data_IF_170865543016
#
_entry.id   IF_170865543016
#
_cell.length_a   1.000
_cell.length_b   1.000
_cell.length_c   1.000
_cell.angle_alpha   90.00
_cell.angle_beta   90.00
_cell.angle_gamma   90.00
#
_symmetry.space_group_name_H-M   'P 1'
#
loop_
_entity.id
_entity.type
_entity.pdbx_description
1 polymer ?
#
# COMPACT_ATOMS: atom_id res chain seq x y z
N UNK A 1 -1.78 -17.42 6.14
CA UNK A 1 -1.54 -16.79 4.85
C UNK A 1 -1.28 -17.99 3.59
N UNK A 2 -0.23 -18.84 4.00
CA UNK A 2 -0.20 -19.24 2.52
C UNK A 2 -1.02 -20.09 1.71
N UNK A 3 -1.99 -20.87 2.38
CA UNK A 3 -3.15 -21.70 2.14
C UNK A 3 -3.74 -20.44 0.85
N UNK A 4 -4.54 -19.68 1.46
CA UNK A 4 -5.54 -18.99 0.55
C UNK A 4 -4.52 -18.23 -0.34
N UNK A 5 -3.23 -17.87 -0.28
CA UNK A 5 -2.75 -17.17 -1.37
C UNK A 5 -2.46 -18.21 -2.53
N UNK A 6 -2.06 -19.12 -2.38
CA UNK A 6 -2.28 -20.33 -2.90
C UNK A 6 -3.70 -20.32 -3.83
N UNK A 7 -4.39 -20.62 -3.06
CA UNK A 7 -5.65 -20.71 -3.75
C UNK A 7 -6.32 -19.16 -4.65
N UNK A 8 -5.63 -18.55 -4.23
CA UNK A 8 -6.14 -17.36 -5.06
C UNK A 8 -5.17 -16.94 -6.07
N UNK A 9 -3.77 -17.52 -6.27
CA UNK A 9 -2.98 -17.99 -7.63
C UNK A 9 -3.54 -18.88 -8.62
N UNK A 10 -4.19 -19.67 -7.99
CA UNK A 10 -4.86 -21.15 -8.97
C UNK A 10 -6.20 -20.21 -9.43
N UNK A 11 -6.76 -19.39 -8.61
CA UNK A 11 -7.94 -18.40 -9.62
C UNK A 11 -7.38 -17.54 -10.51
N UNK A 12 -6.19 -17.01 -10.88
CA UNK A 12 -5.67 -15.81 -11.82
C UNK A 12 -5.84 -14.76 -10.90
N UNK A 13 -5.70 -14.98 -9.44
CA UNK A 13 -5.54 -13.43 -8.84
C UNK A 13 -3.70 -13.51 -8.64
N UNK A 14 -2.86 -12.31 -8.32
CA UNK A 14 -1.66 -12.13 -7.94
C UNK A 14 -1.54 -12.62 -6.38
N UNK A 15 -2.50 -11.67 -5.99
CA UNK A 15 -2.54 -12.33 -4.22
C UNK A 15 -3.77 -12.14 -3.69
N UNK A 16 -3.50 -11.82 -2.17
CA UNK A 16 -5.34 -11.90 -1.42
C UNK A 16 -4.84 -10.52 -0.88
N UNK A 17 -6.13 -9.61 -0.26
CA UNK A 17 -6.63 -8.64 0.28
C UNK A 17 -6.89 -8.86 1.51
N UNK A 18 -6.29 -8.98 2.88
CA UNK A 18 -7.31 -9.18 3.80
C UNK A 18 -8.42 -8.43 4.32
N UNK A 19 -9.61 -8.95 4.78
CA UNK A 19 -10.38 -7.81 5.51
C UNK A 19 -10.41 -7.60 7.02
N UNK A 20 -10.97 -7.29 7.90
CA UNK A 20 -10.65 -7.50 9.50
C UNK A 20 -11.77 -8.49 9.72
N UNK A 21 -11.29 -9.64 10.79
CA UNK A 21 -11.59 -11.05 11.32
C UNK A 21 -13.03 -10.67 11.92
N UNK A 22 -13.13 -9.18 12.42
CA UNK A 22 -14.92 -9.31 13.35
C UNK A 22 -15.82 -8.81 12.43
N UNK A 23 -15.74 -7.63 11.52
CA UNK A 23 -16.88 -7.33 11.02
C UNK A 23 -17.09 -7.52 9.32
N UNK A 24 -15.33 -8.01 8.76
CA UNK A 24 -15.38 -8.69 7.55
C UNK A 24 -15.55 -7.37 6.85
N UNK A 25 -15.16 -5.96 7.19
CA UNK A 25 -15.80 -4.55 5.80
C UNK A 25 -14.31 -4.07 5.69
N UNK A 26 -13.58 -4.11 6.86
CA UNK A 26 -12.82 -2.92 6.98
C UNK A 26 -10.99 -3.96 6.35
N UNK A 27 -10.37 -2.93 5.08
CA UNK A 27 -9.18 -3.79 5.13
C UNK A 27 -8.03 -3.56 6.05
N UNK A 28 -7.34 -4.73 5.87
CA UNK A 28 -5.60 -4.95 6.77
C UNK A 28 -4.70 -4.56 6.25
N UNK A 29 -4.33 -5.81 5.00
CA UNK A 29 -3.13 -5.91 4.36
C UNK A 29 -3.20 -6.82 3.38
N UNK A 30 -2.62 -6.17 2.61
CA UNK A 30 -2.31 -7.28 0.89
C UNK A 30 -1.22 -8.57 1.71
N UNK A 31 -1.79 -9.66 1.76
CA UNK A 31 -0.77 -10.91 2.25
C UNK A 31 0.70 -10.42 3.22
N UNK A 32 1.57 -10.34 2.76
CA UNK A 32 2.86 -9.89 3.99
C UNK A 32 3.03 -8.47 3.60
N UNK A 33 1.99 -7.50 2.89
CA UNK A 33 2.44 -6.02 2.71
C UNK A 33 1.34 -5.37 3.41
N UNK A 34 1.44 -4.21 3.86
CA UNK A 34 0.28 -3.24 3.89
C UNK A 34 0.20 -2.36 2.81
N UNK A 35 -1.14 -2.10 2.98
CA UNK A 35 -2.31 -1.31 1.97
C UNK A 35 -2.67 0.02 2.26
N UNK A 36 -2.62 0.93 0.78
CA UNK A 36 -2.77 2.04 0.55
C UNK A 36 -3.99 1.95 -0.50
N UNK A 37 -4.59 3.32 0.16
CA UNK A 37 -5.83 3.52 -1.01
C UNK A 37 -5.66 5.27 -1.39
N UNK A 38 -5.46 5.62 -2.23
CA UNK A 38 -5.75 7.37 -2.93
C UNK A 38 -6.96 7.56 -3.19
N UNK A 39 -7.02 8.97 -3.03
CA UNK A 39 -8.54 9.41 -3.50
C UNK A 39 -7.96 11.21 -3.46
N UNK A 40 -7.66 11.34 -4.71
CA UNK A 40 -7.74 13.02 -5.19
C UNK A 40 -6.17 13.39 -4.23
N UNK A 41 -6.42 14.16 -3.18
CA UNK A 41 -5.41 14.54 -2.58
C UNK A 41 -4.85 13.98 -1.28
N UNK A 42 -5.59 13.19 -0.99
CA UNK A 42 -5.93 12.25 0.16
C UNK A 42 -5.13 10.59 0.00
N UNK A 43 -4.35 10.62 0.74
CA UNK A 43 -3.55 8.61 1.21
C UNK A 43 -4.06 8.28 2.12
N UNK A 44 -4.90 6.95 2.26
CA UNK A 44 -5.59 6.68 3.47
C UNK A 44 -4.59 5.10 3.95
N UNK A 45 -4.16 4.88 4.58
CA UNK A 45 -3.55 3.26 5.11
C UNK A 45 -4.40 3.13 6.27
N UNK A 46 -4.55 1.84 6.89
CA UNK A 46 -5.36 1.22 8.01
C UNK A 46 -4.66 1.65 9.36
N UNK A 47 -4.85 1.90 9.93
CA UNK A 47 -4.06 1.92 11.49
C UNK A 47 -3.16 0.59 11.87
N UNK A 48 -2.16 0.98 12.68
CA UNK A 48 -0.80 -0.56 13.07
C UNK A 48 -1.65 -0.67 14.52
N UNK A 49 -3.17 -1.12 14.82
CA UNK A 49 -3.51 -1.29 16.18
C UNK A 49 -3.85 -2.75 15.67
N UNK A 50 -3.61 -3.99 16.57
CA UNK A 50 -3.57 -5.00 16.53
C UNK A 50 -3.10 -5.51 15.75
N UNK A 51 -3.99 -6.23 14.44
CA UNK A 51 -3.34 -7.23 13.54
C UNK A 51 -2.62 -6.87 12.45
N UNK A 52 -2.77 -5.47 11.94
CA UNK A 52 -1.66 -4.81 11.03
C UNK A 52 -0.64 -4.48 11.75
N UNK A 53 0.48 -5.12 11.32
CA UNK A 53 2.08 -5.41 11.07
C UNK A 53 2.63 -3.74 10.79
N UNK A 54 3.20 -2.54 11.60
CA UNK A 54 3.82 -1.94 11.50
C UNK A 54 4.95 -1.84 10.58
N UNK A 55 4.84 -2.02 9.18
CA UNK A 55 5.80 -1.85 8.66
C UNK A 55 6.77 -1.09 8.42
N UNK A 56 8.12 -0.85 8.24
CA UNK A 56 8.91 0.65 8.44
C UNK A 56 8.71 0.90 6.94
N UNK A 57 8.69 0.22 5.70
CA UNK A 57 8.38 0.98 4.01
C UNK A 57 6.95 1.78 4.72
N UNK A 58 5.53 1.17 5.02
CA UNK A 58 5.14 1.73 5.23
C UNK A 58 4.75 3.34 6.19
N UNK A 59 5.76 3.19 7.40
CA UNK A 59 6.08 4.34 7.81
C UNK A 59 7.05 5.15 6.85
N UNK A 60 8.10 5.45 6.01
CA UNK A 60 8.72 6.12 5.31
C UNK A 60 7.30 6.40 4.19
N UNK A 61 6.81 5.48 3.58
CA UNK A 61 5.03 6.42 2.88
C UNK A 61 4.92 7.17 3.43
N UNK A 62 4.22 7.35 4.02
CA UNK A 62 3.90 7.75 5.02
C UNK A 62 4.44 9.30 5.61
N UNK A 63 5.89 9.14 5.71
CA UNK A 63 6.35 10.47 5.86
C UNK A 63 6.59 11.10 4.60
N UNK A 64 7.19 10.46 3.28
CA UNK A 64 7.22 11.03 2.00
C UNK A 64 5.93 11.77 1.37
N UNK A 65 4.89 10.78 1.45
CA UNK A 65 3.62 11.26 0.92
C UNK A 65 3.53 12.71 1.92
N UNK A 66 3.58 12.83 2.86
CA UNK A 66 3.27 14.26 3.62
C UNK A 66 4.32 15.76 3.38
N UNK A 67 5.53 15.03 3.33
CA UNK A 67 6.75 15.76 2.70
C UNK A 67 6.06 16.06 1.27
N UNK A 68 5.63 15.73 0.63
CA UNK A 68 4.94 15.77 -0.63
C UNK A 68 3.58 16.97 -0.74
N UNK A 69 2.89 16.97 0.28
CA UNK A 69 1.70 17.95 0.31
C UNK A 69 0.54 17.19 0.19
N UNK A 70 0.63 15.59 0.34
CA UNK A 70 -0.74 14.82 0.75
C UNK A 70 -1.47 14.65 2.03
N UNK A 71 -2.38 15.19 2.23
CA UNK A 71 -2.78 14.55 3.74
C UNK A 71 -3.31 12.89 3.16
N UNK A 72 -2.63 12.68 4.36
CA UNK A 72 -2.48 11.10 5.05
C UNK A 72 -3.20 10.87 6.20
N UNK A 73 -4.09 9.49 6.01
CA UNK A 73 -5.10 9.58 6.77
C UNK A 73 -4.80 8.23 8.10
N UNK A 74 -4.63 7.85 8.94
CA UNK A 74 -4.48 6.46 9.29
C UNK A 74 -5.88 6.47 9.94
N UNK A 75 -6.97 5.12 9.40
CA UNK A 75 -7.67 4.76 9.95
C UNK A 75 -8.62 3.76 9.17
N UNK A 76 -9.51 2.65 10.19
CA UNK A 76 -10.07 1.84 9.53
C UNK A 76 -10.71 2.24 7.63
N UNK A 77 -10.59 1.18 6.73
CA UNK A 77 -10.62 1.35 5.45
C UNK A 77 -11.54 0.49 5.32
N UNK A 78 -12.90 0.95 4.63
CA UNK A 78 -13.86 0.28 4.50
C UNK A 78 -14.01 -0.64 2.69
N UNK A 79 -13.95 -1.74 2.56
CA UNK A 79 -14.23 -2.05 1.08
C UNK A 79 -15.41 -0.78 0.20
N UNK A 80 -16.08 -0.46 0.68
CA UNK A 80 -16.95 0.68 -0.20
C UNK A 80 -15.66 1.62 -0.52
N UNK A 81 -15.26 2.60 0.48
CA UNK A 81 -13.93 3.45 0.34
C UNK A 81 -13.05 2.68 -0.70
N UNK A 82 -12.38 1.53 -0.46
CA UNK A 82 -11.61 1.07 -1.36
C UNK A 82 -11.65 0.89 -2.90
N UNK A 83 -13.13 0.72 -3.21
CA UNK A 83 -14.07 0.56 -4.43
C UNK A 83 -13.90 2.26 -5.12
N UNK A 84 -13.96 2.99 -4.15
CA UNK A 84 -14.33 4.24 -4.89
C UNK A 84 -12.20 5.29 -5.29
N UNK A 85 -11.62 4.26 -4.53
CA UNK A 85 -10.22 4.76 -4.37
C UNK A 85 -10.27 4.83 -6.20
N UNK A 86 -9.04 5.95 -6.57
CA UNK A 86 -8.38 6.79 -7.76
C UNK A 86 -7.06 5.50 -7.92
N UNK A 87 -6.14 5.15 -6.81
CA UNK A 87 -5.23 4.55 -7.09
C UNK A 87 -5.51 3.33 -5.72
N UNK A 88 -4.68 2.70 -5.71
CA UNK A 88 -4.05 1.62 -4.58
C UNK A 88 -3.24 0.72 -4.70
N UNK A 89 -2.36 0.28 -3.93
CA UNK A 89 -0.86 0.13 -3.56
C UNK A 89 -0.80 -0.49 -2.76
N UNK A 90 0.35 -1.38 -2.52
CA UNK A 90 0.85 -2.20 -1.10
C UNK A 90 2.07 -1.92 -1.08
N UNK A 91 2.98 -1.83 0.04
CA UNK A 91 4.29 -1.52 0.73
C UNK A 91 4.71 -2.62 1.67
N UNK A 92 6.08 -2.98 1.10
CA UNK A 92 6.71 -4.44 2.12
C UNK A 92 7.88 -4.32 1.69
N UNK A 93 9.06 -4.70 2.38
CA UNK A 93 10.71 -4.51 2.35
C UNK A 93 11.09 -5.21 0.88
N UNK A 94 10.48 -5.83 0.79
CA UNK A 94 10.91 -7.32 -0.65
C UNK A 94 10.02 -6.33 -1.51
N UNK A 95 9.21 -5.82 -1.62
CA UNK A 95 8.01 -5.47 -2.97
C UNK A 95 8.56 -4.17 -2.92
N UNK A 96 9.08 -3.14 -1.95
CA UNK A 96 9.15 -1.72 -2.52
C UNK A 96 7.49 -0.91 -2.54
N UNK A 97 7.39 -0.84 -3.33
CA UNK A 97 6.07 -0.23 -3.61
C UNK A 97 5.55 -0.65 -4.88
N UNK A 98 4.23 -1.42 -4.66
CA UNK A 98 3.49 -1.98 -5.94
C UNK A 98 2.30 -1.30 -6.14
N UNK A 99 1.84 -0.87 -7.32
CA UNK A 99 0.78 -0.84 -7.76
C UNK A 99 -0.16 -1.90 -7.57
N UNK A 100 -1.58 -1.50 -7.26
CA UNK A 100 -2.77 -2.62 -7.10
C UNK A 100 -3.65 -2.33 -8.34
N UNK A 101 -3.62 -2.89 -9.37
CA UNK A 101 -4.34 -2.60 -10.83
C UNK A 101 -5.60 -3.18 -11.14
N UNK A 102 -5.96 -3.79 -10.00
CA UNK A 102 -7.35 -4.37 -9.53
C UNK A 102 -7.37 -5.21 -8.37
N UNK A 103 -9.00 -5.22 -7.56
CA UNK A 103 -9.51 -5.94 -6.98
C UNK A 103 -10.70 -6.54 -7.01
N UNK A 104 -10.88 -7.81 -6.45
CA UNK A 104 -12.20 -8.41 -6.81
C UNK A 104 -12.77 -8.33 -5.26
N UNK A 105 -14.00 -8.22 -5.37
CA UNK A 105 -14.80 -8.26 -3.73
C UNK A 105 -16.08 -8.50 -4.54
N UNK A 106 -16.64 -10.13 -3.85
CA UNK A 106 -18.14 -10.83 -3.82
C UNK A 106 -17.91 -10.89 -5.72
N UNK A 107 -17.78 -10.70 -6.33
CA UNK A 107 -17.75 -10.98 -7.72
C UNK A 107 -17.59 -9.60 -8.46
N UNK A 108 -17.40 -8.55 -8.02
CA UNK A 108 -17.20 -7.51 -8.65
C UNK A 108 -15.78 -6.92 -8.83
N UNK A 109 -15.35 -7.32 -10.04
CA UNK A 109 -14.00 -6.75 -10.13
C UNK A 109 -14.11 -4.92 -10.45
N UNK A 110 -12.84 -4.10 -9.55
CA UNK A 110 -12.89 -3.11 -10.11
C UNK A 110 -10.79 -2.30 -10.17
N UNK A 111 -11.48 -1.82 -10.93
CA UNK A 111 -9.58 -1.11 -11.73
C UNK A 111 -9.44 0.09 -11.11
N UNK A 112 -8.04 0.26 -11.08
CA UNK A 112 -7.59 0.92 -10.79
C UNK A 112 -6.63 2.39 -11.50
N UNK A 113 -6.38 3.05 -11.08
CA UNK A 113 -5.29 3.64 -12.24
C UNK A 113 -3.84 2.93 -11.59
N UNK A 114 -2.83 2.97 -12.61
CA UNK A 114 -1.54 2.30 -12.72
C UNK A 114 -0.79 3.02 -13.30
N UNK A 115 0.46 3.23 -13.51
CA UNK A 115 1.66 3.54 -14.34
C UNK A 115 2.21 5.23 -14.19
N UNK A 116 3.17 5.79 -14.66
CA UNK A 116 4.30 6.89 -14.27
C UNK A 116 3.06 7.82 -14.16
N UNK A 117 2.13 8.23 -14.59
CA UNK A 117 1.60 9.56 -13.81
C UNK A 117 0.59 9.39 -12.32
N UNK A 118 1.02 7.69 -11.68
CA UNK A 118 0.37 7.83 -10.17
C UNK A 118 1.02 8.37 -9.34
N UNK A 119 0.55 8.77 -8.03
CA UNK A 119 0.97 9.11 -6.93
C UNK A 119 2.34 8.28 -6.44
N UNK A 120 1.30 6.90 -6.77
CA UNK A 120 2.18 5.63 -6.44
C UNK A 120 3.68 5.72 -6.67
N UNK A 121 3.62 5.49 -8.50
CA UNK A 121 4.95 6.00 -9.32
C UNK A 121 6.01 6.82 -8.46
N UNK A 122 5.09 7.98 -8.29
CA UNK A 122 5.86 8.92 -7.88
C UNK A 122 6.38 8.56 -6.17
N UNK A 123 6.03 8.18 -5.47
CA UNK A 123 6.35 7.73 -3.99
C UNK A 123 7.86 6.42 -4.45
N UNK A 124 7.33 5.82 -5.58
CA UNK A 124 8.83 4.90 -5.89
C UNK A 124 9.88 5.25 -5.75
N UNK A 125 9.38 5.96 -7.15
CA UNK A 125 11.15 7.26 -7.62
C UNK A 125 11.25 7.52 -6.71
N UNK A 126 11.16 7.89 -5.87
CA UNK A 126 11.88 9.11 -4.07
C UNK A 126 12.40 7.84 -3.12
N UNK A 127 11.34 6.95 -2.72
CA UNK A 127 11.98 5.88 -1.94
C UNK A 127 13.15 5.24 -2.37
N UNK A 128 13.48 4.67 -4.18
CA UNK A 128 13.90 4.36 -4.90
C UNK A 128 15.72 5.09 -5.09
N UNK A 129 15.29 6.19 -5.42
CA UNK A 129 16.28 7.43 -5.45
C UNK A 129 17.37 7.37 -3.91
N UNK A 130 16.25 7.52 -3.18
CA UNK A 130 16.88 7.63 -1.69
C UNK A 130 17.53 6.51 -1.11
N UNK A 131 17.07 5.03 -1.81
CA UNK A 131 17.90 4.03 -1.35
C UNK A 131 19.01 3.84 -2.55
N UNK A 132 18.83 4.21 -2.80
CA UNK A 132 20.01 3.84 -3.95
C UNK A 132 21.28 5.34 -4.22
N UNK A 133 20.96 6.60 -3.28
CA UNK A 133 21.86 7.78 -3.34
C UNK A 133 21.88 8.41 -4.64
N UNK A 134 20.58 8.43 -5.20
CA UNK A 134 20.63 9.21 -6.53
C UNK A 134 19.89 10.62 -6.02
N UNK A 135 18.86 10.33 -4.61
CA UNK A 135 18.17 11.48 -3.76
C UNK A 135 18.91 11.58 -2.84
N UNK A 136 19.08 12.64 -2.20
CA UNK A 136 19.26 13.16 -0.73
C UNK A 136 18.65 12.43 0.33
N UNK A 137 19.27 11.78 1.18
CA UNK A 137 18.60 12.01 2.61
C UNK A 137 18.17 12.76 3.01
N UNK A 138 17.30 13.19 3.69
CA UNK A 138 16.68 14.66 4.40
C UNK A 138 16.38 13.41 5.82
N UNK A 139 16.31 12.39 5.74
CA UNK A 139 15.89 11.54 7.64
C UNK A 139 16.72 10.71 8.07
N UNK A 140 17.68 10.85 7.52
CA UNK A 140 18.65 9.75 8.06
C UNK A 140 18.79 8.24 7.95
N UNK A 141 17.83 7.73 7.35
CA UNK A 141 17.30 6.55 6.56
C UNK A 141 18.83 5.33 6.64
N UNK A 142 19.37 6.16 5.89
CA UNK A 142 20.77 5.36 4.95
C UNK A 142 21.52 5.72 5.79
N UNK A 143 22.50 4.08 6.14
CA UNK A 143 23.51 4.12 7.22
C UNK A 143 24.49 3.53 6.01
N UNK A 144 25.47 4.45 5.50
CA UNK A 144 26.88 3.64 5.53
C UNK A 144 27.46 2.03 6.18
N UNK A 145 27.70 1.35 5.10
CA UNK A 145 28.06 -0.22 6.22
C UNK A 145 29.52 -0.15 5.19
N UNK A 146 30.71 -0.06 6.02
CA UNK A 146 32.32 -0.46 5.98
C UNK A 146 32.90 -1.85 5.34
#
# INVERSE_FOLDING_TARGET
VFQVVKEAKAKGFSDVLFLDAVEHKYIEEVSSCNAFIVKGKVISTSPTLGTILPGITRKTIIELASDLGYQVKEHKISVKELLRANEVFCTGTAVGISDVGSVTYKNKCIKFKTGPDTVTQKLYDLITGIHTGLLEDKKGWIVKID
#
